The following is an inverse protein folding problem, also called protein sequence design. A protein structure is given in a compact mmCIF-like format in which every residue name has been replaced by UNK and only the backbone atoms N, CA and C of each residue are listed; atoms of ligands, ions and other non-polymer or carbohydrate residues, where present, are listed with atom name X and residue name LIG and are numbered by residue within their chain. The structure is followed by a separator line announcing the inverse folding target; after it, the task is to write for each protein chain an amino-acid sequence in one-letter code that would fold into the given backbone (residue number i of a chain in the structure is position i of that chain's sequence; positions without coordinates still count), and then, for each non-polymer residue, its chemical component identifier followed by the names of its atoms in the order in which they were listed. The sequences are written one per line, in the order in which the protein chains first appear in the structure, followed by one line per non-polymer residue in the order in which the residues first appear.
data_IF_148343597457
#
_entry.id   IF_148343597457
#
_cell.length_a   1.000
_cell.length_b   1.000
_cell.length_c   1.000
_cell.angle_alpha   90.00
_cell.angle_beta   90.00
_cell.angle_gamma   90.00
#
_symmetry.space_group_name_H-M   'P 1'
#
loop_
_entity.id
_entity.type
_entity.pdbx_description
1 polymer ?
#
# COMPACT_ATOMS: atom_id res chain seq x y z
N UNK A 1 -61.26 -54.55 -26.66
CA UNK A 1 -60.13 -55.19 -25.16
C UNK A 1 -59.18 -54.73 -25.53
N UNK A 2 -58.25 -53.63 -24.63
CA UNK A 2 -56.66 -53.96 -24.10
C UNK A 2 -56.21 -53.22 -24.53
N UNK A 3 -56.42 -51.10 -23.97
CA UNK A 3 -55.38 -50.83 -23.59
C UNK A 3 -54.29 -51.34 -22.41
N UNK A 4 -53.11 -50.72 -22.17
CA UNK A 4 -52.60 -50.07 -21.58
C UNK A 4 -50.72 -50.36 -21.80
N UNK A 5 -50.11 -49.23 -21.16
CA UNK A 5 -48.83 -49.48 -21.23
C UNK A 5 -47.92 -48.14 -22.53
N UNK A 6 -48.49 -46.98 -22.21
CA UNK A 6 -46.94 -46.16 -22.75
C UNK A 6 -46.92 -45.16 -21.77
N UNK A 7 -46.84 -45.27 -20.53
CA UNK A 7 -46.83 -44.09 -19.52
C UNK A 7 -46.15 -43.70 -19.03
N UNK A 8 -44.62 -44.47 -18.56
CA UNK A 8 -43.63 -44.07 -17.73
C UNK A 8 -42.15 -44.18 -18.42
N UNK A 9 -41.91 -43.71 -19.39
CA UNK A 9 -40.10 -43.82 -19.81
C UNK A 9 -39.85 -42.21 -20.13
N UNK A 10 -40.71 -41.18 -19.78
CA UNK A 10 -40.85 -39.88 -20.22
C UNK A 10 -40.07 -39.51 -18.63
N UNK A 11 -40.70 -39.73 -17.93
CA UNK A 11 -40.85 -38.90 -16.49
C UNK A 11 -39.36 -39.29 -15.70
N UNK A 12 -38.49 -40.13 -16.43
CA UNK A 12 -36.83 -40.84 -15.43
C UNK A 12 -35.99 -39.63 -16.29
N UNK A 13 -36.56 -39.34 -16.92
CA UNK A 13 -35.21 -38.72 -17.67
C UNK A 13 -34.93 -37.00 -17.33
N UNK A 14 -36.20 -36.98 -17.54
CA UNK A 14 -36.59 -35.33 -17.47
C UNK A 14 -36.61 -35.09 -15.61
N UNK A 15 -36.44 -35.68 -14.78
CA UNK A 15 -36.02 -35.87 -13.41
C UNK A 15 -34.16 -35.97 -13.03
N UNK A 16 -33.49 -36.60 -14.06
CA UNK A 16 -32.18 -36.46 -14.00
C UNK A 16 -31.47 -35.82 -14.45
N UNK A 17 -32.02 -34.91 -15.44
CA UNK A 17 -31.36 -33.32 -16.36
C UNK A 17 -31.74 -32.59 -14.85
N UNK A 18 -32.95 -32.45 -14.91
CA UNK A 18 -32.67 -31.00 -13.32
C UNK A 18 -32.05 -31.37 -12.49
N UNK A 19 -31.26 -32.59 -11.75
CA UNK A 19 -30.67 -32.92 -10.58
C UNK A 19 -29.10 -32.44 -11.42
N UNK A 20 -28.87 -32.94 -12.15
CA UNK A 20 -27.60 -32.69 -12.57
C UNK A 20 -27.32 -30.63 -13.01
N UNK A 21 -27.99 -30.37 -13.43
CA UNK A 21 -28.38 -29.19 -13.66
C UNK A 21 -28.44 -28.12 -12.12
N UNK A 22 -29.26 -28.62 -11.23
CA UNK A 22 -28.93 -28.02 -9.86
C UNK A 22 -27.69 -28.47 -9.18
N UNK A 23 -27.06 -29.52 -9.42
CA UNK A 23 -25.71 -29.71 -8.87
C UNK A 23 -24.14 -28.68 -9.96
N UNK A 24 -24.47 -28.50 -11.17
CA UNK A 24 -23.79 -27.91 -11.32
C UNK A 24 -23.89 -26.16 -11.27
N UNK A 25 -25.61 -25.80 -10.48
CA UNK A 25 -25.51 -24.38 -10.55
C UNK A 25 -25.06 -24.14 -8.87
N UNK A 26 -24.84 -25.53 -7.99
CA UNK A 26 -24.89 -25.36 -6.78
C UNK A 26 -23.26 -25.26 -6.57
N UNK A 27 -22.63 -25.84 -7.19
CA UNK A 27 -21.05 -25.50 -7.54
C UNK A 27 -20.63 -24.44 -8.04
N UNK A 28 -20.54 -23.63 -8.96
CA UNK A 28 -21.06 -22.79 -9.47
C UNK A 28 -20.57 -21.37 -8.09
N UNK A 29 -21.89 -21.55 -7.43
CA UNK A 29 -22.08 -20.31 -7.16
C UNK A 29 -21.32 -20.47 -5.54
N UNK A 30 -21.01 -21.62 -5.14
CA UNK A 30 -20.29 -22.11 -4.03
C UNK A 30 -18.75 -21.22 -3.83
N UNK A 31 -18.16 -21.43 -5.36
CA UNK A 31 -16.91 -20.65 -5.62
C UNK A 31 -16.54 -19.17 -6.17
N UNK A 32 -17.73 -18.77 -6.55
CA UNK A 32 -18.04 -17.62 -6.40
C UNK A 32 -18.58 -16.66 -5.10
N UNK A 33 -18.97 -17.64 -4.18
CA UNK A 33 -19.30 -16.93 -2.78
C UNK A 33 -18.14 -17.25 -2.36
N UNK A 34 -17.42 -17.98 -2.63
CA UNK A 34 -16.28 -18.09 -1.32
C UNK A 34 -15.20 -16.72 -1.65
N UNK A 35 -14.71 -16.59 -3.16
CA UNK A 35 -13.82 -15.49 -3.37
C UNK A 35 -14.60 -14.16 -3.43
N UNK A 36 -15.92 -14.08 -3.24
CA UNK A 36 -16.96 -12.46 -2.87
C UNK A 36 -16.57 -12.54 -1.70
N UNK A 37 -16.31 -13.56 -0.72
CA UNK A 37 -16.57 -13.56 0.92
C UNK A 37 -15.21 -13.20 0.73
N UNK A 38 -13.91 -13.67 0.91
CA UNK A 38 -12.79 -13.38 0.74
C UNK A 38 -12.27 -12.12 0.54
N UNK A 39 -12.70 -11.32 -0.48
CA UNK A 39 -12.63 -10.22 -1.28
C UNK A 39 -13.40 -9.02 0.12
N UNK A 40 -14.30 -9.16 0.46
CA UNK A 40 -15.54 -8.70 1.31
C UNK A 40 -14.78 -9.14 2.87
N UNK A 41 -14.17 -9.48 3.02
CA UNK A 41 -13.43 -9.57 4.33
C UNK A 41 -12.16 -8.55 4.73
N UNK A 42 -11.59 -8.45 3.77
CA UNK A 42 -10.45 -7.49 3.35
C UNK A 42 -11.11 -5.70 3.48
N UNK A 43 -12.24 -5.65 2.93
CA UNK A 43 -12.82 -4.73 2.49
C UNK A 43 -13.76 -3.89 3.84
N UNK A 44 -14.07 -4.91 4.89
CA UNK A 44 -15.34 -4.82 5.89
C UNK A 44 -14.87 -4.45 7.12
N UNK A 45 -13.67 -4.54 7.04
CA UNK A 45 -12.85 -3.88 9.04
C UNK A 45 -12.21 -2.46 8.88
N UNK A 46 -11.97 -1.71 7.78
CA UNK A 46 -11.71 -0.85 7.59
C UNK A 46 -12.04 0.59 8.37
N UNK A 47 -12.42 0.53 9.43
CA UNK A 47 -12.53 1.52 10.59
C UNK A 47 -11.35 2.60 10.07
N UNK A 48 -11.63 3.67 10.11
CA UNK A 48 -10.46 4.74 10.70
C UNK A 48 -9.33 4.67 11.88
N UNK A 49 -8.23 4.51 11.35
CA UNK A 49 -7.49 4.36 12.59
C UNK A 49 -6.95 5.80 12.98
N UNK A 50 -6.77 5.93 14.23
CA UNK A 50 -6.70 7.07 14.67
C UNK A 50 -5.03 7.27 15.05
N UNK A 51 -4.17 8.25 13.89
CA UNK A 51 -2.80 8.14 13.93
C UNK A 51 -2.47 9.52 15.13
N UNK A 52 -1.71 8.80 15.65
CA UNK A 52 -1.07 9.63 17.12
C UNK A 52 -0.70 11.16 16.63
N UNK A 53 -1.36 12.78 16.75
CA UNK A 53 -0.36 13.80 16.70
C UNK A 53 0.39 14.06 17.86
N UNK A 54 1.66 14.52 17.33
CA UNK A 54 2.30 15.05 18.21
C UNK A 54 2.84 16.37 17.97
N UNK A 55 3.30 16.93 19.08
CA UNK A 55 3.72 18.58 18.97
C UNK A 55 4.68 18.72 17.70
N UNK A 56 4.56 20.14 17.55
CA UNK A 56 5.15 20.36 16.07
C UNK A 56 7.00 20.81 16.17
N UNK A 57 7.41 20.57 17.61
CA UNK A 57 8.50 20.36 17.69
C UNK A 57 8.94 19.41 18.19
N UNK A 58 8.76 18.55 17.66
CA UNK A 58 9.21 16.84 18.73
C UNK A 58 10.16 16.37 17.70
N UNK A 59 11.13 16.03 19.09
CA UNK A 59 12.79 15.57 18.93
C UNK A 59 13.01 14.74 17.50
N UNK A 60 12.78 14.60 16.28
CA UNK A 60 12.77 13.66 15.14
C UNK A 60 14.28 14.27 14.40
N UNK A 61 14.92 13.33 13.99
CA UNK A 61 15.79 13.09 12.68
C UNK A 61 15.83 11.67 11.73
N UNK A 62 15.54 12.42 10.60
CA UNK A 62 15.13 11.28 9.78
C UNK A 62 16.55 11.15 8.98
N UNK A 63 17.32 9.72 9.53
CA UNK A 63 18.44 9.45 9.49
C UNK A 63 18.36 7.85 9.54
N UNK A 64 16.94 7.28 9.49
CA UNK A 64 16.96 6.10 8.78
C UNK A 64 17.00 5.18 10.53
N UNK A 65 17.41 5.58 11.55
CA UNK A 65 17.44 4.69 12.43
C UNK A 65 16.07 5.10 13.31
N UNK A 66 15.14 4.09 14.21
CA UNK A 66 14.07 4.28 14.70
C UNK A 66 14.80 3.90 16.11
N UNK A 67 15.65 5.04 16.65
CA UNK A 67 15.93 5.12 17.90
C UNK A 67 15.09 6.20 18.87
N UNK A 68 14.35 7.17 18.14
CA UNK A 68 13.93 8.41 18.89
C UNK A 68 12.89 7.96 19.83
N UNK A 69 12.06 8.63 21.09
CA UNK A 69 11.69 8.63 22.02
C UNK A 69 9.94 8.57 21.02
N UNK A 70 10.06 9.27 20.49
CA UNK A 70 9.04 9.38 19.67
C UNK A 70 8.45 8.20 19.16
N UNK A 71 9.32 7.15 18.86
CA UNK A 71 8.48 5.87 18.17
C UNK A 71 8.23 5.19 18.77
N UNK A 72 8.63 4.84 20.21
CA UNK A 72 8.56 3.79 21.12
C UNK A 72 7.05 3.50 21.90
N UNK A 73 6.25 4.46 21.98
CA UNK A 73 5.16 4.29 22.20
C UNK A 73 3.80 4.49 21.43
N UNK A 74 4.32 4.10 20.22
CA UNK A 74 3.63 4.50 18.52
C UNK A 74 3.04 3.06 18.68
N UNK A 75 1.49 2.74 17.91
CA UNK A 75 0.71 1.63 17.40
C UNK A 75 2.13 0.74 16.65
N UNK A 76 2.29 -0.20 16.28
CA UNK A 76 2.73 -0.72 15.38
C UNK A 76 1.95 -1.86 14.69
N UNK A 77 2.04 -1.25 13.25
CA UNK A 77 0.73 -1.53 11.82
C UNK A 77 1.76 -2.90 11.54
N UNK A 78 0.52 -3.95 11.49
CA UNK A 78 0.91 -5.12 11.09
C UNK A 78 -0.31 -6.02 11.19
N UNK A 79 -0.40 -7.08 10.62
CA UNK A 79 0.73 -8.22 9.61
C UNK A 79 0.52 -7.59 8.39
N UNK A 80 1.65 -7.55 7.51
CA UNK A 80 1.95 -7.53 6.30
C UNK A 80 1.42 -8.92 5.63
N UNK A 81 1.57 -9.23 4.27
CA UNK A 81 0.72 -10.31 3.72
C UNK A 81 1.65 -10.46 2.18
N UNK A 82 1.94 -11.46 1.77
CA UNK A 82 2.50 -11.49 0.15
C UNK A 82 1.11 -10.76 -0.62
N UNK A 83 1.72 -9.52 -1.23
CA UNK A 83 0.30 -9.27 -2.00
C UNK A 83 1.04 -9.45 -3.98
N UNK A 84 2.80 -9.42 -3.76
CA UNK A 84 2.74 -10.01 -5.41
C UNK A 84 4.06 -10.86 -4.84
N UNK A 85 3.96 -12.15 -5.43
CA UNK A 85 2.49 -13.19 -5.90
C UNK A 85 1.63 -13.13 -5.38
N UNK A 86 0.28 -12.81 -5.64
CA UNK A 86 -1.20 -12.26 -5.10
C UNK A 86 -1.83 -13.93 -4.52
N UNK A 87 -0.53 -13.59 -3.64
CA UNK A 87 -1.18 -15.08 -2.42
C UNK A 87 -2.09 -14.99 -1.30
N UNK A 88 -1.75 -13.69 -0.35
CA UNK A 88 -2.12 -13.09 0.88
C UNK A 88 -1.60 -14.25 1.72
N UNK A 89 -0.56 -14.57 1.42
CA UNK A 89 0.05 -15.72 2.79
C UNK A 89 0.86 -14.86 3.85
N UNK A 90 0.96 -15.08 4.94
CA UNK A 90 2.27 -14.74 5.94
C UNK A 90 3.83 -14.40 4.85
N UNK A 91 4.45 -13.34 5.58
CA UNK A 91 5.49 -12.73 5.17
C UNK A 91 6.97 -13.68 5.58
N UNK A 92 7.55 -14.13 5.42
CA UNK A 92 9.10 -14.79 6.05
C UNK A 92 9.33 -14.23 7.29
N UNK A 93 9.29 -12.58 6.98
CA UNK A 93 10.28 -11.95 7.61
C UNK A 93 9.19 -10.81 8.41
N UNK A 94 9.69 -10.15 9.52
CA UNK A 94 8.71 -9.22 10.14
C UNK A 94 8.83 -8.33 9.83
N UNK A 95 7.62 -6.99 9.63
CA UNK A 95 8.06 -5.92 9.13
C UNK A 95 6.91 -4.90 10.31
N UNK A 96 7.20 -3.75 10.54
CA UNK A 96 6.92 -2.90 11.86
C UNK A 96 6.51 -1.98 11.12
N UNK A 97 5.44 -1.37 10.69
CA UNK A 97 5.31 0.11 10.86
C UNK A 97 5.04 1.10 11.74
N UNK A 98 4.79 2.17 11.60
CA UNK A 98 4.36 3.06 12.17
C UNK A 98 4.82 4.40 12.05
N UNK A 99 2.99 4.92 12.53
CA UNK A 99 2.52 6.38 12.39
C UNK A 99 2.61 7.73 13.04
N UNK A 100 2.78 8.78 13.04
CA UNK A 100 2.40 10.29 13.44
C UNK A 100 2.56 11.18 12.85
N UNK A 101 1.71 12.25 13.17
CA UNK A 101 1.60 13.63 12.57
C UNK A 101 1.70 14.27 13.16
N UNK A 102 2.44 15.85 12.69
CA UNK A 102 2.58 17.13 13.88
C UNK A 102 1.22 17.61 12.63
N UNK A 103 1.47 19.49 13.10
CA UNK A 103 0.36 20.00 12.14
C UNK A 103 1.12 20.43 10.34
N UNK A 104 2.80 20.04 10.74
CA UNK A 104 3.03 20.41 9.49
C UNK A 104 3.44 18.85 8.37
N UNK A 105 3.24 17.83 8.82
CA UNK A 105 3.22 16.44 7.84
C UNK A 105 3.32 15.10 8.73
N UNK A 106 3.27 14.08 7.94
CA UNK A 106 2.92 13.10 8.21
C UNK A 106 4.42 12.16 8.49
N UNK A 107 5.19 11.36 9.47
CA UNK A 107 6.11 10.87 9.80
C UNK A 107 5.61 9.17 9.59
N UNK A 108 6.55 8.63 9.00
CA UNK A 108 6.43 7.15 8.79
C UNK A 108 8.02 6.00 9.11
N UNK A 109 7.43 5.58 10.30
CA UNK A 109 9.25 4.24 10.24
C UNK A 109 9.04 2.63 9.75
N UNK A 110 9.36 2.54 9.68
CA UNK A 110 9.28 0.66 8.93
C UNK A 110 10.70 0.00 9.75
N UNK A 111 10.05 -1.03 10.15
CA UNK A 111 11.42 -1.90 10.69
C UNK A 111 11.32 -3.27 9.90
N UNK A 112 12.71 -3.56 9.51
CA UNK A 112 12.18 -4.77 8.57
C UNK A 112 13.27 -5.75 8.77
N UNK A 113 12.69 -6.84 9.39
CA UNK A 113 13.61 -8.47 9.80
C UNK A 113 14.16 -8.55 8.42
N UNK A 114 15.27 -8.83 8.25
CA UNK A 114 15.93 -9.43 6.80
C UNK A 114 17.07 -9.71 7.54
N UNK A 115 18.18 -11.01 7.16
CA UNK A 115 19.39 -11.14 7.19
C UNK A 115 20.53 -10.60 6.15
N UNK A 116 21.27 -9.90 6.72
CA UNK A 116 22.09 -8.89 5.64
C UNK A 116 22.42 -9.83 4.39
N UNK A 117 22.95 -10.76 4.72
CA UNK A 117 23.40 -11.83 3.56
C UNK A 117 22.54 -11.81 2.38
N UNK A 118 21.24 -11.24 2.48
CA UNK A 118 19.96 -11.46 1.77
C UNK A 118 19.77 -9.79 1.07
N UNK A 119 20.59 -9.06 1.73
CA UNK A 119 20.04 -7.78 1.16
C UNK A 119 20.32 -7.48 -0.14
N UNK A 120 19.67 -6.77 -1.11
CA UNK A 120 19.94 -6.20 -2.07
C UNK A 120 19.53 -4.95 -2.40
N UNK A 121 20.91 -4.59 -1.92
CA UNK A 121 21.23 -3.14 -1.85
C UNK A 121 21.78 -2.33 -2.90
N UNK A 122 21.10 -1.47 -3.70
CA UNK A 122 20.95 -0.65 -4.67
C UNK A 122 21.39 0.76 -4.71
N UNK A 123 22.42 1.33 -4.98
CA UNK A 123 22.19 2.85 -5.23
C UNK A 123 22.05 3.21 -6.18
N UNK A 124 20.47 3.83 -6.69
CA UNK A 124 19.85 3.83 -7.84
C UNK A 124 20.00 5.61 -8.07
N UNK A 125 19.28 5.95 -9.27
CA UNK A 125 19.10 7.60 -9.06
C UNK A 125 17.49 7.77 -8.64
N UNK A 126 17.39 9.09 -8.53
CA UNK A 126 16.16 9.09 -8.12
C UNK A 126 14.81 8.63 -9.44
N UNK A 127 13.57 8.09 -8.95
CA UNK A 127 12.69 7.26 -9.56
C UNK A 127 12.98 6.48 -10.46
N UNK A 128 13.98 5.90 -10.16
CA UNK A 128 14.55 4.40 -10.51
C UNK A 128 13.42 2.77 -9.83
N UNK A 129 12.38 2.97 -10.47
CA UNK A 129 11.64 1.91 -9.82
C UNK A 129 11.66 0.73 -10.32
N UNK A 130 12.16 0.70 -11.26
CA UNK A 130 12.52 -1.00 -12.02
C UNK A 130 13.35 -1.26 -11.81
N UNK A 131 14.66 -1.30 -11.42
CA UNK A 131 15.55 -1.85 -10.42
C UNK A 131 15.61 -2.64 -9.64
N UNK A 132 15.49 -3.78 -9.71
CA UNK A 132 15.40 -4.50 -8.58
C UNK A 132 16.50 -4.21 -7.08
N UNK A 133 15.55 -4.36 -5.87
CA UNK A 133 16.39 -3.62 -4.61
C UNK A 133 15.35 -3.62 -3.47
N UNK A 134 15.92 -3.95 -2.83
CA UNK A 134 15.26 -3.97 -1.49
C UNK A 134 14.69 -2.86 -1.63
N UNK A 135 13.45 -2.19 -1.55
CA UNK A 135 12.33 -0.75 -1.06
C UNK A 135 11.55 -1.16 -0.16
N UNK A 136 10.63 0.24 0.20
CA UNK A 136 9.96 0.33 1.08
C UNK A 136 9.04 1.58 0.70
N UNK A 137 7.77 1.34 0.53
CA UNK A 137 6.84 2.28 0.11
C UNK A 137 5.44 3.12 0.69
N UNK A 138 4.98 4.47 0.55
CA UNK A 138 4.08 4.75 0.99
C UNK A 138 3.19 5.20 0.31
N UNK A 139 1.99 4.81 0.07
CA UNK A 139 1.08 5.51 -0.48
C UNK A 139 -0.31 6.00 -0.02
N UNK A 140 -0.54 7.45 0.10
CA UNK A 140 -1.36 8.23 0.73
C UNK A 140 -2.27 9.15 -0.74
N UNK A 141 -3.70 8.72 -0.48
CA UNK A 141 -4.66 9.40 -0.52
C UNK A 141 -5.23 10.16 0.32
N UNK A 142 -5.04 11.67 -0.09
CA UNK A 142 -5.17 12.79 0.79
C UNK A 142 -6.79 12.88 1.29
N UNK A 143 -7.29 12.63 -0.16
CA UNK A 143 -9.09 12.88 -0.35
C UNK A 143 -9.94 12.03 0.78
N UNK A 144 -9.27 10.79 0.91
CA UNK A 144 -9.75 9.78 1.65
C UNK A 144 -11.02 8.86 0.44
N UNK A 145 -11.52 9.51 -0.60
CA UNK A 145 -12.31 8.82 -2.13
C UNK A 145 -11.67 7.98 -2.68
N UNK A 146 -10.29 7.03 -2.40
CA UNK A 146 -10.23 6.17 -3.19
C UNK A 146 -9.68 6.19 -4.75
N UNK A 147 -9.55 7.40 -5.07
CA UNK A 147 -9.49 7.89 -6.20
C UNK A 147 -8.13 8.29 -7.13
N UNK A 148 -6.88 8.68 -6.25
CA UNK A 148 -6.01 9.42 -6.28
C UNK A 148 -5.05 9.46 -5.39
N UNK A 149 -4.21 9.08 -5.23
CA UNK A 149 -2.99 9.10 -4.48
C UNK A 149 -1.58 9.60 -4.68
N UNK A 150 -0.47 9.87 -3.60
CA UNK A 150 0.82 10.28 -4.18
C UNK A 150 1.70 9.01 -3.39
N UNK A 151 2.60 8.10 -3.97
CA UNK A 151 3.48 7.58 -3.70
C UNK A 151 4.77 8.21 -3.79
N UNK A 152 5.25 7.23 -2.44
CA UNK A 152 6.54 8.17 -2.00
C UNK A 152 7.78 6.24 -2.03
N UNK A 153 8.79 6.50 -2.37
CA UNK A 153 9.57 5.27 -2.40
C UNK A 153 10.78 5.79 -1.66
N UNK A 154 11.40 4.46 -0.82
CA UNK A 154 12.43 4.83 -0.38
C UNK A 154 13.03 2.98 -0.29
N UNK A 155 14.64 3.34 -1.51
CA UNK A 155 15.33 1.87 -1.71
C UNK A 155 16.73 2.15 -0.23
N UNK A 156 16.45 0.88 -0.11
CA UNK A 156 18.22 0.02 1.08
C UNK A 156 19.02 0.77 0.17
N UNK A 157 19.65 1.77 0.97
CA UNK A 157 20.63 2.83 -0.09
C UNK A 157 20.41 4.05 0.04
N UNK A 158 19.13 4.37 0.17
CA UNK A 158 18.84 6.13 0.13
C UNK A 158 18.13 6.41 -0.85
N UNK A 159 18.03 5.70 -2.35
CA UNK A 159 17.05 5.99 -3.52
C UNK A 159 16.03 6.29 -3.53
N UNK A 160 15.54 7.61 -3.72
CA UNK A 160 13.95 8.04 -3.52
C UNK A 160 13.51 7.52 -5.02
N UNK A 161 11.87 7.64 -4.68
CA UNK A 161 11.13 8.03 -5.31
C UNK A 161 9.80 8.69 -5.33
N UNK A 162 9.25 8.94 -6.05
CA UNK A 162 7.86 9.63 -6.02
C UNK A 162 6.92 9.63 -7.36
N UNK A 163 6.19 9.96 -6.71
CA UNK A 163 5.13 10.26 -8.28
C UNK A 163 3.53 10.23 -7.54
N UNK A 164 2.48 10.07 -8.16
CA UNK A 164 1.01 9.85 -8.58
C UNK A 164 0.40 8.82 -8.45
N UNK A 165 -0.81 8.21 -7.72
CA UNK A 165 -1.27 7.41 -8.47
C UNK A 165 -2.52 7.56 -8.86
N UNK A 166 -3.32 7.08 -9.93
CA UNK A 166 -4.43 7.11 -10.76
C UNK A 166 -5.20 6.07 -10.41
N UNK A 167 -6.33 6.06 -10.28
CA UNK A 167 -7.28 5.01 -10.80
C UNK A 167 -6.95 3.76 -11.59
N UNK A 168 -7.10 2.49 -11.36
CA UNK A 168 -6.55 1.43 -11.99
C UNK A 168 -5.09 1.10 -12.09
N UNK A 169 -4.35 1.55 -10.64
CA UNK A 169 -2.96 1.42 -10.76
C UNK A 169 -2.18 2.15 -11.61
N UNK A 170 -2.67 3.33 -12.41
CA UNK A 170 -1.95 4.20 -13.43
C UNK A 170 -0.50 4.77 -12.11
N UNK A 171 0.79 4.75 -11.94
CA UNK A 171 1.84 5.50 -11.51
C UNK A 171 2.51 6.23 -12.83
N UNK A 172 2.43 7.78 -11.85
CA UNK A 172 2.88 8.41 -12.88
C UNK A 172 4.01 8.83 -11.69
N UNK A 173 5.57 9.23 -12.64
CA UNK A 173 6.56 9.66 -11.80
C UNK A 173 7.06 11.55 -12.17
N UNK A 174 5.81 11.70 -12.71
CA UNK A 174 5.87 13.39 -13.70
C UNK A 174 5.83 14.71 -12.20
N UNK A 175 5.73 13.89 -11.19
CA UNK A 175 5.23 14.75 -10.13
C UNK A 175 6.40 14.81 -8.87
N UNK A 176 7.34 15.53 -8.56
CA UNK A 176 8.38 15.70 -7.60
C UNK A 176 7.87 16.72 -6.40
N UNK A 177 8.15 15.73 -5.35
CA UNK A 177 7.76 16.63 -4.14
C UNK A 177 8.85 16.91 -3.13
N UNK A 178 9.04 17.60 -2.54
CA UNK A 178 9.65 17.86 -0.91
C UNK A 178 9.93 17.08 -0.32
N UNK A 179 10.00 15.93 -0.04
CA UNK A 179 9.61 15.59 1.30
C UNK A 179 11.36 14.31 1.77
N UNK A 180 11.41 13.84 2.73
CA UNK A 180 12.35 13.36 3.15
C UNK A 180 12.25 11.76 3.73
N UNK A 181 13.60 11.11 3.13
CA UNK A 181 13.71 9.58 3.71
C UNK A 181 15.21 9.35 3.91
N UNK A 182 15.62 7.82 4.50
CA UNK A 182 16.33 7.79 4.80
C UNK A 182 16.16 5.75 5.49
N UNK A 183 17.40 5.69 4.91
CA UNK A 183 17.69 4.37 5.25
C UNK A 183 18.63 3.76 6.50
N UNK A 184 18.69 2.91 6.78
CA UNK A 184 19.65 2.44 7.70
C UNK A 184 19.80 0.71 8.00
N UNK A 185 20.76 0.04 7.69
CA UNK A 185 21.05 -1.38 7.66
C UNK A 185 21.89 -2.02 8.44
N UNK A 186 21.61 -3.32 9.43
CA UNK A 186 21.94 -4.10 10.00
C UNK A 186 22.08 -5.32 10.06
N UNK A 187 22.94 -6.22 10.86
CA UNK A 187 23.05 -7.72 10.41
C UNK A 187 21.46 -8.54 10.44
N UNK A 188 20.62 -7.91 11.15
CA UNK A 188 19.63 -8.42 11.32
C UNK A 188 18.07 -7.96 10.78
N UNK A 189 18.94 -6.81 9.86
CA UNK A 189 17.63 -6.23 9.22
C UNK A 189 18.02 -4.90 8.41
N UNK A 190 16.78 -4.35 8.61
CA UNK A 190 17.25 -2.79 8.11
C UNK A 190 16.14 -1.63 8.61
N UNK A 191 15.99 -0.77 8.14
CA UNK A 191 14.72 0.25 8.90
C UNK A 191 14.82 1.52 7.55
N UNK A 192 13.52 2.23 8.14
CA UNK A 192 13.27 3.42 7.01
C UNK A 192 12.67 4.36 7.90
N UNK A 193 12.94 5.70 7.54
CA UNK A 193 12.29 6.83 7.98
C UNK A 193 11.86 7.68 6.82
N UNK A 194 10.37 8.34 7.28
CA UNK A 194 9.50 9.15 6.18
C UNK A 194 9.00 10.86 6.76
N UNK A 195 9.21 11.59 6.67
CA UNK A 195 8.59 12.76 6.16
C UNK A 195 7.98 13.48 5.20
N UNK A 196 6.59 13.28 5.32
CA UNK A 196 6.03 13.95 4.44
C UNK A 196 5.47 15.21 4.64
N UNK A 197 6.04 15.96 4.24
CA UNK A 197 5.11 18.03 4.31
C UNK A 197 3.97 18.05 3.97
N UNK A 198 2.91 18.34 4.85
CA UNK A 198 1.54 18.70 4.10
C UNK A 198 1.36 19.60 2.90
N UNK A 199 2.38 20.34 3.04
CA UNK A 199 2.62 21.22 1.99
C UNK A 199 2.88 20.82 0.85
N UNK A 200 3.12 19.27 0.25
CA UNK A 200 3.78 18.85 -0.90
C UNK A 200 1.95 18.10 -1.56
N UNK A 201 1.57 17.80 -0.40
CA UNK A 201 0.16 16.88 -1.47
C UNK A 201 -0.93 17.80 -1.04
N UNK A 202 -1.90 17.56 -2.16
CA UNK A 202 -3.06 18.45 -1.98
C UNK A 202 -4.06 17.48 -0.94
N UNK A 203 -4.62 18.50 -0.51
CA UNK A 203 -5.90 17.86 0.52
C UNK A 203 -7.07 19.02 0.55
N UNK A 204 -8.03 18.43 0.53
CA UNK A 204 -9.24 19.01 0.83
C UNK A 204 -9.18 20.23 2.22
N UNK A 205 -9.87 21.62 1.68
CA UNK A 205 -9.43 22.15 2.43
C UNK A 205 -10.66 22.53 3.57
N UNK A 206 -11.78 22.04 3.00
CA UNK A 206 -13.09 22.42 3.91
C UNK A 206 -13.31 21.93 5.27
N UNK A 207 -12.55 20.97 5.86
CA UNK A 207 -12.63 19.87 7.07
C UNK A 207 -11.12 19.94 7.93
N UNK A 208 -11.56 20.52 9.31
CA UNK A 208 -9.74 20.64 10.48
C UNK A 208 -10.12 18.29 10.46
N UNK A 209 -11.16 17.67 10.14
CA UNK A 209 -11.26 16.41 10.72
C UNK A 209 -11.39 15.76 9.00
N UNK A 210 -10.16 15.17 9.01
CA UNK A 210 -10.02 14.39 7.52
C UNK A 210 -9.61 13.31 7.89
N UNK A 211 -10.28 12.44 7.00
CA UNK A 211 -9.73 11.13 6.74
C UNK A 211 -9.12 10.96 5.76
N UNK A 212 -7.62 10.34 5.59
CA UNK A 212 -6.68 9.94 4.42
C UNK A 212 -6.96 8.09 4.48
N UNK A 213 -6.63 7.93 3.23
CA UNK A 213 -6.14 6.40 3.01
C UNK A 213 -4.37 6.51 2.35
N UNK A 214 -4.28 5.19 3.70
CA UNK A 214 -2.82 5.36 3.53
C UNK A 214 -2.19 3.73 3.52
N UNK A 215 -1.46 3.21 2.46
CA UNK A 215 -1.14 2.04 2.37
C UNK A 215 0.80 1.90 2.19
N UNK A 216 1.12 0.91 2.70
CA UNK A 216 2.74 0.85 2.54
C UNK A 216 2.92 -0.54 1.93
N UNK A 217 4.36 -0.69 1.25
CA UNK A 217 4.78 -1.84 0.86
C UNK A 217 5.98 -1.90 1.50
N UNK A 218 6.48 -3.66 0.79
CA UNK A 218 7.63 -3.88 1.21
C UNK A 218 8.11 -4.45 0.12
N UNK A 219 9.00 -4.16 -0.60
CA UNK A 219 9.79 -5.25 -1.99
C UNK A 219 10.76 -5.71 -1.37
N UNK A 220 10.54 -6.68 -1.16
CA UNK A 220 11.71 -7.98 -0.87
C UNK A 220 12.28 -8.49 -2.10
N UNK A 221 13.45 -7.95 -2.58
CA UNK A 221 14.40 -8.22 -3.75
C UNK A 221 14.42 -9.88 -4.02
N UNK A 222 15.48 -10.39 -2.75
CA UNK A 222 16.01 -11.71 -3.30
C UNK A 222 14.43 -12.84 -3.50
N UNK A 223 13.87 -12.57 -2.96
CA UNK A 223 12.13 -13.28 -3.02
C UNK A 223 12.15 -13.55 -3.94
N UNK A 224 11.42 -11.84 -4.86
CA UNK A 224 10.97 -11.33 -5.84
C UNK A 224 9.54 -11.19 -4.96
N UNK A 225 9.25 -10.76 -4.10
CA UNK A 225 7.77 -11.00 -3.68
C UNK A 225 7.91 -8.97 -3.07
N UNK A 226 6.54 -8.60 -3.40
CA UNK A 226 6.19 -7.95 -2.44
C UNK A 226 4.96 -7.90 -1.58
N UNK A 227 5.15 -6.91 -0.55
CA UNK A 227 4.49 -7.13 0.55
C UNK A 227 3.31 -6.07 1.03
N UNK A 228 2.13 -5.87 1.49
CA UNK A 228 1.93 -4.96 2.02
C UNK A 228 1.11 -4.62 2.94
N UNK A 229 0.90 -3.81 3.96
CA UNK A 229 -0.26 -2.95 4.76
C UNK A 229 -1.13 -1.82 4.41
N UNK A 230 -1.88 -1.85 4.48
CA UNK A 230 -3.12 -3.37 4.47
C UNK A 230 -2.71 -4.36 3.41
N UNK A 231 -3.03 -5.82 3.52
CA UNK A 231 -2.73 -6.59 2.65
C UNK A 231 -3.87 -6.02 1.51
N UNK A 232 -3.47 -5.76 0.26
CA UNK A 232 -3.94 -5.26 -1.24
C UNK A 232 -3.97 -6.05 -1.97
N UNK A 233 -4.90 -7.09 -2.41
CA UNK A 233 -4.62 -7.84 -3.61
C UNK A 233 -3.68 -7.20 -4.50
N UNK A 234 -2.95 -7.31 -5.52
CA UNK A 234 -2.20 -6.82 -6.93
C UNK A 234 -3.30 -6.99 -7.70
N UNK A 235 -4.22 -8.13 -7.95
CA UNK A 235 -5.07 -8.29 -8.73
C UNK A 235 -6.41 -7.59 -8.49
N UNK A 236 -6.56 -6.54 -7.50
CA UNK A 236 -7.73 -5.86 -7.52
C UNK A 236 -7.97 -4.74 -7.89
N UNK A 237 -8.83 -4.24 -8.96
CA UNK A 237 -9.05 -3.39 -10.04
C UNK A 237 -9.36 -1.95 -8.72
N UNK A 238 -10.45 -1.83 -7.54
CA UNK A 238 -9.97 -0.74 -7.37
C UNK A 238 -9.18 -0.99 -5.99
N UNK A 239 -8.01 -0.54 -6.35
CA UNK A 239 -6.95 -0.33 -5.57
C UNK A 239 -6.71 0.21 -4.47
N UNK A 240 -6.80 1.47 -4.99
CA UNK A 240 -6.77 2.78 -4.05
C UNK A 240 -7.91 2.72 -2.74
N UNK A 241 -9.10 2.45 -2.99
CA UNK A 241 -10.09 2.43 -2.35
C UNK A 241 -10.24 1.18 -1.42
N UNK A 242 -9.36 0.82 -1.21
CA UNK A 242 -8.80 -0.97 -0.22
C UNK A 242 -7.73 -0.37 0.69
N UNK A 243 -7.15 1.14 0.80
CA UNK A 243 -6.11 1.31 1.90
C UNK A 243 -6.68 1.78 2.97
N UNK A 244 -5.98 1.76 3.60
CA UNK A 244 -6.13 2.06 5.53
C UNK A 244 -6.31 3.12 5.97
N UNK A 245 -7.72 3.51 5.63
CA UNK A 245 -8.34 4.90 6.50
C UNK A 245 -7.56 5.19 7.70
N UNK A 246 -7.25 6.33 8.01
CA UNK A 246 -6.58 6.66 9.28
C UNK A 246 -6.90 8.86 9.53
N UNK A 247 -7.43 8.72 10.47
CA UNK A 247 -8.13 10.05 10.86
C UNK A 247 -6.56 11.29 11.30
N UNK A 248 -6.93 12.49 10.65
CA UNK A 248 -5.88 12.95 11.10
C UNK A 248 -6.38 14.13 11.23
N UNK A 249 -5.95 15.48 11.90
CA UNK A 249 -6.95 16.40 12.54
C UNK A 249 -5.84 18.27 12.65
N UNK A 250 -6.76 18.98 12.44
CA UNK A 250 -5.44 20.34 12.43
C UNK A 250 -4.19 20.40 11.81
N UNK A 251 -3.90 19.53 10.78
CA UNK A 251 -2.98 20.24 10.23
C UNK A 251 -2.74 21.18 9.28
N UNK A 252 -1.66 21.83 9.20
CA UNK A 252 -1.18 22.69 8.64
C UNK A 252 -1.25 23.27 6.88
N UNK A 253 -2.43 23.63 6.40
CA UNK A 253 -2.29 23.39 4.53
C UNK A 253 -1.50 24.78 4.02
N UNK A 254 -1.25 25.51 4.94
CA UNK A 254 -0.05 26.40 4.31
C UNK A 254 0.91 26.16 2.99
N UNK A 255 1.05 26.68 1.68
CA UNK A 255 1.37 26.51 0.62
C UNK A 255 2.89 26.82 0.72
N UNK A 256 3.60 26.14 1.25
CA UNK A 256 5.33 26.50 0.57
C UNK A 256 5.36 26.99 -0.46
N UNK A 257 6.07 27.87 -0.61
CA UNK A 257 6.68 28.17 -1.84
C UNK A 257 8.40 27.19 -2.08
N UNK A 258 8.81 26.25 -2.98
CA UNK A 258 10.02 25.95 -3.05
C UNK A 258 10.17 26.46 -4.39
N UNK A 259 11.71 26.58 -4.85
CA UNK A 259 12.00 27.68 -5.92
C UNK A 259 13.71 26.81 -5.90
N UNK A 260 13.48 26.05 -7.07
CA UNK A 260 14.84 25.05 -7.37
C UNK A 260 15.17 25.97 -9.04
N UNK A 261 16.26 26.71 -8.71
CA UNK A 261 16.86 27.14 -9.94
C UNK A 261 17.66 25.91 -11.07
N UNK A 262 16.77 26.18 -11.81
CA UNK A 262 17.74 25.17 -12.50
C UNK A 262 18.65 25.63 -13.94
N UNK A 263 19.90 25.17 -14.27
CA UNK A 263 20.59 25.84 -15.40
C UNK A 263 21.08 24.26 -16.09
N UNK A 264 20.63 24.64 -17.70
CA UNK A 264 21.67 23.43 -18.54
C UNK A 264 22.04 24.59 -19.71
N UNK A 265 23.78 23.04 -19.76
CA UNK A 265 24.30 23.85 -21.07
C UNK A 265 24.22 22.54 -22.12
N UNK A 266 24.15 22.84 -23.22
CA UNK A 266 24.79 21.91 -24.24
C UNK A 266 25.82 22.41 -25.20
N UNK A 267 26.51 21.57 -25.09
CA UNK A 267 27.54 22.05 -26.33
C UNK A 267 27.66 21.02 -27.22
N UNK A 268 26.82 21.27 -28.62
CA UNK A 268 27.49 20.19 -30.05
C UNK A 268 28.86 20.69 -30.57
N UNK A 269 29.40 19.87 -30.69
CA UNK A 269 30.54 19.58 -31.51
C UNK A 269 30.16 19.30 -32.91
N UNK A 270 29.98 20.46 -33.85
CA UNK A 270 29.64 20.15 -35.28
C UNK A 270 31.28 19.46 -36.17
#
# INVERSE_FOLDING_TARGET
MNNVHFQNRGRMLLNSIIIVSYLLMSVGTSFAQNNSKKILLVVDDSKPIEVQKMPDDVDIKIDGKIDEAAWKELNIYDPYKVTNPDTLEETKYETKTRFFYTSEGLYLSMEMEQPRDTHVKRYLSRDDWQTKSDKVGLTIDTSGEGKYGYWFSLGLGDSEGDGTLMPEKIYSSDWDGAWYGATSDSDDGWSAEYYIPWSQVAMPKDTDDRIINIHTVREVAHLNEEWSWPPVPDSVPQFISLFQPARVNNVNLKQQWSVFPYASSSYDRI
#
